data_IF_508162540193
#
_entry.id   IF_508162540193
#
_cell.length_a   1.000
_cell.length_b   1.000
_cell.length_c   1.000
_cell.angle_alpha   90.00
_cell.angle_beta   90.00
_cell.angle_gamma   90.00
#
_symmetry.space_group_name_H-M   'P 1'
#
loop_
_entity.id
_entity.type
_entity.pdbx_description
1 polymer ?
#
# COMPACT_ATOMS: atom_id res chain seq x y z
N UNK A 1 5.65 11.63 -12.18
CA UNK A 1 5.30 12.17 -10.15
C UNK A 1 5.66 10.86 -9.49
N UNK A 2 6.35 11.17 -8.38
CA UNK A 2 6.26 9.58 -7.30
C UNK A 2 5.69 9.34 -6.69
N UNK A 3 5.47 8.65 -6.11
CA UNK A 3 4.59 8.80 -4.94
C UNK A 3 4.85 7.62 -4.02
N UNK A 4 4.54 8.12 -2.43
CA UNK A 4 5.37 7.11 -1.29
C UNK A 4 3.86 5.93 -0.79
N UNK A 5 4.17 4.94 -0.65
CA UNK A 5 2.83 3.90 -0.38
C UNK A 5 3.70 3.39 1.45
N UNK A 6 2.53 3.48 2.47
CA UNK A 6 2.90 3.03 3.68
C UNK A 6 1.46 2.50 3.64
N UNK A 7 1.55 1.04 4.61
CA UNK A 7 1.18 0.01 4.37
C UNK A 7 0.87 -0.56 6.11
N UNK A 8 -0.05 -0.32 6.49
CA UNK A 8 -0.20 -0.86 8.38
C UNK A 8 -1.36 -1.72 8.28
N UNK A 9 -1.03 -3.09 8.94
CA UNK A 9 -1.70 -3.61 9.92
C UNK A 9 -2.08 -3.36 11.18
N UNK A 10 -2.72 -3.31 11.95
CA UNK A 10 -3.28 -4.25 13.13
C UNK A 10 -2.52 -2.64 13.98
N UNK A 11 -2.82 -1.79 13.26
CA UNK A 11 -1.60 -0.63 13.46
C UNK A 11 -0.23 -0.40 13.54
N UNK A 12 0.62 -1.33 13.13
CA UNK A 12 2.16 -1.66 12.77
C UNK A 12 2.61 -1.36 11.55
N UNK A 13 3.44 -0.52 11.33
CA UNK A 13 3.60 -0.30 9.62
C UNK A 13 4.59 -1.97 9.41
N UNK A 14 3.86 -2.51 8.23
CA UNK A 14 4.25 -3.61 7.88
C UNK A 14 5.87 -3.54 6.64
N UNK A 15 5.13 -2.72 6.08
CA UNK A 15 5.64 -2.18 4.75
C UNK A 15 6.08 -0.33 4.49
N UNK A 16 6.92 0.30 3.86
CA UNK A 16 7.46 1.57 3.20
C UNK A 16 7.63 1.51 2.48
N UNK A 17 7.22 0.70 0.95
CA UNK A 17 7.81 0.95 0.19
C UNK A 17 7.80 1.83 -1.00
N UNK A 18 8.45 2.32 -1.50
CA UNK A 18 8.73 3.39 -2.18
C UNK A 18 8.85 2.92 -3.76
N UNK A 19 7.15 2.67 -4.12
CA UNK A 19 6.74 2.39 -5.25
C UNK A 19 6.09 3.85 -6.21
N UNK A 20 6.76 3.58 -7.59
CA UNK A 20 6.96 4.54 -8.35
C UNK A 20 5.82 3.93 -9.34
N UNK A 21 4.71 4.39 -9.56
CA UNK A 21 3.42 4.43 -10.67
C UNK A 21 3.91 5.42 -11.73
N UNK A 22 2.86 5.52 -12.76
CA UNK A 22 2.52 6.55 -13.88
C UNK A 22 1.56 7.49 -13.38
N UNK A 23 0.45 6.98 -12.29
CA UNK A 23 -0.52 8.00 -11.89
C UNK A 23 -0.62 7.83 -10.86
N UNK A 24 -1.46 8.23 -9.53
CA UNK A 24 -2.23 8.44 -8.38
C UNK A 24 -2.54 7.21 -8.75
N UNK A 25 -4.21 7.11 -9.94
CA UNK A 25 -5.01 5.56 -9.80
C UNK A 25 -4.13 4.42 -10.12
N UNK A 26 -3.09 4.23 -11.00
CA UNK A 26 -2.23 3.10 -11.45
C UNK A 26 -1.54 2.83 -9.80
N UNK A 27 -1.18 3.61 -9.19
CA UNK A 27 -0.21 3.40 -7.60
C UNK A 27 -1.43 2.32 -6.89
N UNK A 28 -2.63 3.50 -6.42
CA UNK A 28 -3.82 2.76 -5.42
C UNK A 28 -4.10 1.44 -6.18
N UNK A 29 -4.72 1.23 -7.32
CA UNK A 29 -4.42 0.04 -8.26
C UNK A 29 -3.77 -1.30 -7.43
N UNK A 30 -2.39 -1.33 -7.91
CA UNK A 30 -1.37 -2.43 -7.88
C UNK A 30 -1.35 -2.57 -6.30
N UNK A 31 -1.58 -1.47 -5.39
CA UNK A 31 -1.84 -1.47 -3.45
C UNK A 31 -2.95 -2.68 -3.65
N UNK A 32 -3.80 -2.31 -3.56
CA UNK A 32 -5.30 -2.68 -3.89
C UNK A 32 -4.99 -4.12 -3.59
N UNK A 33 -4.12 -4.58 -4.96
CA UNK A 33 -4.39 -5.86 -5.24
C UNK A 33 -3.07 -6.73 -4.42
N UNK A 34 -1.90 -6.13 -4.19
CA UNK A 34 -1.40 -6.35 -2.87
C UNK A 34 -1.65 -6.75 -1.63
N UNK A 35 -2.82 -5.56 -1.44
CA UNK A 35 -3.43 -5.74 0.12
C UNK A 35 -4.18 -7.27 0.12
N UNK A 36 -4.89 -7.09 -1.04
CA UNK A 36 -5.83 -8.54 -1.00
C UNK A 36 -5.09 -9.97 -0.84
N UNK A 37 -4.09 -9.79 -1.58
CA UNK A 37 -3.21 -10.81 -1.51
C UNK A 37 -2.18 -11.17 0.08
N UNK A 38 -2.11 -10.11 0.67
CA UNK A 38 -1.46 -9.97 2.23
C UNK A 38 -3.20 -10.74 3.07
N UNK A 39 -4.01 -9.97 2.78
CA UNK A 39 -5.39 -10.79 3.82
C UNK A 39 -6.25 -11.79 3.35
N UNK A 40 -5.43 -12.32 2.13
CA UNK A 40 -5.66 -13.89 1.67
C UNK A 40 -4.33 -14.93 2.10
N UNK A 41 -3.14 -14.66 2.53
CA UNK A 41 -2.31 -15.27 3.21
C UNK A 41 -2.24 -14.89 4.31
N UNK A 42 -2.52 -13.89 5.20
CA UNK A 42 -2.78 -14.37 6.12
C UNK A 42 -3.95 -13.79 7.45
N UNK A 43 -3.88 -13.62 8.97
CA UNK A 43 -4.78 -13.63 9.43
C UNK A 43 -5.07 -12.00 9.66
N UNK A 44 -4.52 -11.26 8.98
CA UNK A 44 -5.11 -9.63 9.71
C UNK A 44 -6.20 -9.67 9.11
N UNK A 45 -6.77 -9.04 10.45
CA UNK A 45 -8.22 -8.67 10.35
C UNK A 45 -8.61 -7.34 9.56
N UNK A 46 -7.35 -6.16 9.64
CA UNK A 46 -7.58 -4.97 9.44
C UNK A 46 -6.46 -4.47 8.40
N UNK A 47 -5.98 -3.87 7.00
CA UNK A 47 -5.08 -3.52 6.85
C UNK A 47 -5.83 -1.90 6.08
N UNK A 48 -4.24 -0.97 6.68
CA UNK A 48 -4.79 0.50 6.08
C UNK A 48 -3.67 0.72 5.11
N UNK A 49 -3.99 1.72 4.17
CA UNK A 49 -2.66 2.41 3.52
C UNK A 49 -2.63 3.82 2.78
N UNK A 50 -1.45 4.28 2.66
CA UNK A 50 -1.71 5.95 2.48
C UNK A 50 -0.40 6.11 0.94
N UNK A 51 -1.26 6.67 0.16
CA UNK A 51 -0.43 7.32 -0.59
C UNK A 51 -0.71 8.68 -0.66
N UNK A 52 0.97 8.84 -0.53
CA UNK A 52 1.52 10.54 -0.96
C UNK A 52 2.28 10.90 -2.06
N UNK A 53 2.19 11.75 -2.43
CA UNK A 53 3.37 12.53 -3.26
C UNK A 53 4.86 12.29 -2.61
N UNK A 54 5.46 12.22 -3.35
CA UNK A 54 6.96 11.77 -3.02
C UNK A 54 7.50 13.72 -3.23
N UNK A 55 8.01 14.37 -2.11
CA UNK A 55 8.90 15.63 -2.88
C UNK A 55 9.84 15.32 -3.28
#
# INVERSE_FOLDING_TARGET
MKYKVDIYADSNLISSDYWYGSSIQDVKFWVELVIRDILQNTNFKHIEYYVNEAE
#
